data_IF_246208931453
#
_entry.id   IF_246208931453
#
_cell.length_a   1.000
_cell.length_b   1.000
_cell.length_c   1.000
_cell.angle_alpha   90.00
_cell.angle_beta   90.00
_cell.angle_gamma   90.00
#
_symmetry.space_group_name_H-M   'P 1'
#
loop_
_entity.id
_entity.type
_entity.pdbx_description
1 polymer ?
#
# COMPACT_ATOMS: atom_id res chain seq x y z
N UNK A 1 -0.22 -0.12 -15.49
CA UNK A 1 -0.22 0.06 -13.73
C UNK A 1 -0.79 1.70 -13.24
N UNK A 2 -0.20 2.51 -13.96
CA UNK A 2 -0.99 4.20 -13.34
C UNK A 2 -2.60 3.99 -12.89
N UNK A 3 -3.06 3.78 -13.71
CA UNK A 3 -4.66 4.32 -13.43
C UNK A 3 -5.33 3.51 -12.42
N UNK A 4 -4.56 2.13 -11.83
CA UNK A 4 -4.77 1.99 -10.29
C UNK A 4 -4.42 1.99 -8.99
N UNK A 5 -4.25 3.24 -8.76
CA UNK A 5 -3.60 3.60 -7.69
C UNK A 5 -4.23 3.11 -6.32
N UNK A 6 -5.66 2.95 -6.45
CA UNK A 6 -6.84 2.49 -5.42
C UNK A 6 -6.34 1.14 -5.15
N UNK A 7 -5.60 0.43 -5.81
CA UNK A 7 -5.22 -1.09 -5.33
C UNK A 7 -3.94 -1.99 -5.89
N UNK A 8 -3.34 -0.37 -5.84
CA UNK A 8 -1.85 -0.37 -6.17
C UNK A 8 -0.92 -1.31 -6.43
N UNK A 9 -0.92 -2.18 -4.74
CA UNK A 9 -0.34 -3.30 -4.42
C UNK A 9 -0.73 -4.30 -4.98
N UNK A 10 -2.11 -4.56 -4.84
CA UNK A 10 -3.06 -6.05 -5.43
C UNK A 10 -2.64 -5.60 -7.12
N UNK A 11 -2.82 -4.92 -7.75
CA UNK A 11 -2.36 -4.54 -9.15
C UNK A 11 -0.69 -4.85 -9.74
N UNK A 12 -0.37 -4.46 -9.01
CA UNK A 12 1.37 -4.85 -9.55
C UNK A 12 1.69 -6.11 -9.54
N UNK A 13 1.34 -6.43 -8.02
CA UNK A 13 1.96 -8.04 -7.54
C UNK A 13 1.02 -8.68 -8.75
N UNK A 14 -0.47 -8.71 -8.95
CA UNK A 14 -1.16 -9.64 -9.64
C UNK A 14 -0.34 -9.37 -11.49
N UNK A 15 -0.15 -8.09 -12.01
CA UNK A 15 0.34 -8.24 -13.25
C UNK A 15 1.68 -8.31 -13.51
N UNK A 16 2.30 -8.18 -12.31
CA UNK A 16 4.19 -9.26 -12.13
C UNK A 16 4.05 -10.49 -12.66
N UNK A 17 3.07 -11.45 -11.79
CA UNK A 17 2.71 -12.68 -11.48
C UNK A 17 2.32 -13.06 -12.95
N UNK A 18 1.43 -12.29 -13.62
CA UNK A 18 0.26 -13.34 -14.81
C UNK A 18 0.84 -12.45 -15.94
N UNK A 19 1.60 -11.59 -15.77
CA UNK A 19 2.30 -11.19 -17.22
C UNK A 19 3.99 -11.92 -17.31
N UNK A 20 4.33 -12.37 -16.60
CA UNK A 20 5.45 -13.31 -16.11
C UNK A 20 5.89 -13.86 -17.41
N UNK A 21 6.72 -13.20 -18.66
CA UNK A 21 7.16 -14.03 -19.14
C UNK A 21 6.64 -13.45 -20.69
N UNK A 22 5.85 -12.66 -20.47
CA UNK A 22 5.52 -11.69 -21.88
C UNK A 22 6.46 -11.30 -22.55
N UNK A 23 6.46 -10.76 -23.76
CA UNK A 23 7.43 -9.63 -24.63
C UNK A 23 7.08 -8.33 -24.05
N UNK A 24 5.57 -7.81 -23.48
CA UNK A 24 5.55 -6.44 -23.53
C UNK A 24 5.77 -6.32 -22.10
N UNK A 25 5.87 -7.02 -20.89
CA UNK A 25 6.20 -7.18 -19.71
C UNK A 25 7.52 -7.09 -19.90
N UNK A 26 8.79 -7.89 -20.69
CA UNK A 26 9.99 -7.74 -20.74
C UNK A 26 10.56 -6.10 -21.00
N UNK A 27 9.64 -5.58 -22.32
CA UNK A 27 10.10 -4.28 -22.64
C UNK A 27 9.40 -3.12 -21.88
N UNK A 28 8.77 -3.08 -20.94
CA UNK A 28 7.93 -2.23 -19.92
C UNK A 28 9.47 -2.84 -18.53
N UNK A 29 9.70 -3.72 -18.28
CA UNK A 29 11.55 -3.72 -17.68
C UNK A 29 12.77 -2.96 -18.28
N UNK A 30 12.77 -3.52 -19.40
CA UNK A 30 13.86 -2.73 -20.03
C UNK A 30 13.65 -1.85 -20.44
N UNK A 31 12.36 -0.77 -20.51
CA UNK A 31 12.74 0.73 -20.22
C UNK A 31 12.70 1.26 -19.08
N UNK A 32 12.33 0.64 -17.97
CA UNK A 32 12.22 1.04 -16.73
C UNK A 32 13.66 1.21 -15.94
N UNK A 33 14.13 0.02 -16.19
CA UNK A 33 15.69 -0.13 -15.92
C UNK A 33 16.15 1.01 -16.81
N UNK A 34 16.47 1.36 -18.58
CA UNK A 34 16.92 2.32 -18.60
C UNK A 34 16.54 3.54 -18.06
N UNK A 35 15.01 4.07 -17.97
CA UNK A 35 15.00 5.00 -17.16
C UNK A 35 15.53 5.10 -15.56
N UNK A 36 15.81 4.42 -15.07
CA UNK A 36 16.49 4.39 -13.92
C UNK A 36 18.05 4.39 -13.70
N UNK A 37 18.64 3.83 -14.62
CA UNK A 37 20.01 4.21 -15.05
C UNK A 37 20.07 5.65 -15.57
N UNK A 38 19.10 6.19 -16.56
CA UNK A 38 19.44 7.49 -16.66
C UNK A 38 18.91 8.33 -15.46
N UNK A 39 18.15 7.97 -14.55
CA UNK A 39 17.64 8.95 -13.04
C UNK A 39 18.79 8.90 -12.24
N UNK A 40 19.94 7.52 -12.27
CA UNK A 40 20.73 7.70 -11.35
C UNK A 40 22.45 8.49 -12.16
N UNK A 41 22.50 7.91 -13.22
CA UNK A 41 23.47 8.57 -13.57
C UNK A 41 22.93 10.54 -13.58
N UNK A 42 21.99 10.75 -13.55
CA UNK A 42 21.61 12.37 -13.13
C UNK A 42 21.95 12.75 -11.87
N UNK A 43 21.94 11.99 -10.50
CA UNK A 43 21.68 11.80 -9.46
C UNK A 43 23.20 12.04 -9.23
N UNK A 44 24.02 11.20 -9.71
CA UNK A 44 25.30 11.26 -10.09
C UNK A 44 25.98 12.27 -9.97
N UNK A 45 25.65 12.93 -11.51
CA UNK A 45 26.52 13.96 -11.72
C UNK A 45 25.54 15.40 -11.25
N UNK A 46 24.68 15.77 -10.37
CA UNK A 46 24.28 16.85 -9.60
C UNK A 46 25.08 16.32 -8.29
N UNK A 47 25.66 15.46 -7.75
CA UNK A 47 26.44 15.21 -6.81
C UNK A 47 27.56 15.80 -7.05
N UNK A 48 27.91 14.74 -8.34
CA UNK A 48 29.64 15.41 -8.16
C UNK A 48 29.74 17.24 -8.75
N UNK A 49 28.76 17.86 -9.32
CA UNK A 49 28.31 19.40 -9.35
C UNK A 49 27.97 20.13 -8.03
N UNK A 50 27.52 19.65 -7.20
CA UNK A 50 27.71 19.37 -5.46
C UNK A 50 28.61 19.90 -4.94
N UNK A 51 29.68 19.08 -5.05
CA UNK A 51 30.75 18.43 -4.40
C UNK A 51 31.96 19.77 -5.23
N UNK A 52 31.88 19.28 -6.38
CA UNK A 52 33.00 20.43 -7.21
C UNK A 52 32.56 21.31 -8.11
N UNK A 53 31.90 22.53 -8.21
CA UNK A 53 30.93 23.08 -8.51
C UNK A 53 31.88 24.02 -9.63
N UNK A 54 33.40 24.38 -9.75
CA UNK A 54 34.13 24.99 -10.63
C UNK A 54 34.59 23.96 -11.57
N UNK A 55 34.63 22.75 -11.15
CA UNK A 55 35.27 21.86 -12.84
C UNK A 55 33.93 21.63 -13.11
N UNK A 56 32.77 21.79 -12.64
CA UNK A 56 31.70 21.27 -13.30
C UNK A 56 30.45 22.11 -13.46
N UNK A 57 30.76 23.36 -14.24
CA UNK A 57 29.81 24.57 -14.39
C UNK A 57 28.33 23.87 -15.46
N UNK A 58 28.28 22.53 -16.11
CA UNK A 58 27.79 22.27 -17.85
C UNK A 58 26.54 22.11 -17.33
N UNK A 59 26.43 21.17 -15.66
CA UNK A 59 25.12 20.64 -15.50
C UNK A 59 23.54 21.79 -14.87
N UNK A 60 24.25 23.04 -14.58
CA UNK A 60 23.44 24.24 -14.12
C UNK A 60 22.39 24.51 -15.59
N UNK A 61 22.58 24.15 -16.66
CA UNK A 61 21.94 24.53 -17.97
C UNK A 61 20.83 23.36 -18.32
N UNK A 62 21.63 22.26 -18.00
CA UNK A 62 20.74 20.34 -18.99
C UNK A 62 19.30 20.64 -18.32
N UNK A 63 18.93 20.65 -16.84
CA UNK A 63 16.99 20.87 -16.54
C UNK A 63 17.22 21.58 -15.41
N UNK A 64 15.46 22.12 -14.79
CA UNK A 64 15.73 22.95 -13.89
C UNK A 64 15.78 22.70 -12.34
N UNK A 65 15.34 20.99 -12.68
CA UNK A 65 16.04 20.88 -10.93
C UNK A 65 17.56 20.59 -10.80
N UNK A 66 18.21 20.82 -11.83
CA UNK A 66 19.56 20.78 -11.51
C UNK A 66 20.37 22.46 -11.15
N UNK A 67 19.57 23.42 -12.41
CA UNK A 67 19.55 24.43 -11.87
C UNK A 67 19.27 24.60 -9.81
N UNK A 68 18.30 24.39 -9.71
CA UNK A 68 17.93 25.08 -8.98
C UNK A 68 18.59 24.63 -7.54
N UNK A 69 19.04 22.81 -7.43
CA UNK A 69 19.81 22.30 -6.30
C UNK A 69 21.28 23.19 -6.48
N UNK A 70 21.43 24.02 -7.80
CA UNK A 70 22.56 24.72 -7.59
C UNK A 70 22.95 25.97 -7.11
N UNK A 71 21.71 26.72 -7.26
CA UNK A 71 21.61 27.53 -6.63
C UNK A 71 21.34 27.96 -5.55
N UNK A 72 20.92 26.72 -4.72
CA UNK A 72 20.47 26.90 -3.53
C UNK A 72 21.53 25.70 -2.91
N UNK A 73 22.53 25.26 -3.42
CA UNK A 73 23.56 24.71 -2.63
C UNK A 73 24.52 24.86 -1.63
N UNK A 74 24.05 26.41 -1.62
CA UNK A 74 24.88 27.00 0.13
C UNK A 74 23.92 26.83 1.07
N UNK A 75 22.47 26.63 0.62
CA UNK A 75 21.53 26.11 1.49
C UNK A 75 21.33 24.57 1.84
N UNK A 76 21.18 23.45 0.94
CA UNK A 76 21.24 22.47 0.95
C UNK A 76 22.30 21.66 2.22
N UNK A 77 22.10 21.05 3.05
CA UNK A 77 22.66 20.36 3.82
C UNK A 77 22.85 18.87 3.27
N UNK A 78 24.11 18.03 3.38
CA UNK A 78 25.24 16.88 3.16
C UNK A 78 23.68 15.87 3.44
N UNK A 79 22.97 16.48 4.50
CA UNK A 79 21.85 15.08 5.24
C UNK A 79 20.82 15.26 4.00
N UNK A 80 20.62 16.08 2.39
CA UNK A 80 19.02 15.81 1.92
C UNK A 80 19.80 15.00 0.28
N UNK A 81 21.59 14.84 0.13
CA UNK A 81 22.26 14.14 -1.01
C UNK A 81 22.08 12.51 -0.06
N UNK A 82 22.10 12.05 1.23
CA UNK A 82 22.22 11.29 2.46
C UNK A 82 20.81 10.48 2.18
N UNK A 83 19.33 11.50 2.42
CA UNK A 83 18.28 11.29 1.79
C UNK A 83 17.93 10.36 -0.01
N UNK A 84 18.57 11.47 -0.61
CA UNK A 84 18.55 10.56 -2.13
C UNK A 84 18.93 9.54 -2.27
N UNK A 85 20.56 9.52 -2.04
CA UNK A 85 21.15 8.07 -2.21
C UNK A 85 20.45 7.26 -1.24
N UNK A 86 19.17 7.29 0.10
CA UNK A 86 18.61 6.01 0.43
C UNK A 86 17.76 5.90 -0.43
N UNK A 87 16.91 6.66 -0.94
CA UNK A 87 15.85 6.41 -2.01
C UNK A 87 16.28 5.85 -3.58
N UNK A 88 17.53 6.02 -3.55
CA UNK A 88 18.23 5.56 -5.02
C UNK A 88 18.15 3.75 -4.22
N UNK A 89 18.91 3.50 -3.15
CA UNK A 89 19.18 2.03 -2.81
C UNK A 89 17.75 1.45 -2.51
N UNK A 90 17.10 2.05 -2.17
CA UNK A 90 15.54 1.58 -1.80
C UNK A 90 14.94 1.28 -3.10
N UNK A 91 15.19 1.83 -4.01
CA UNK A 91 14.50 1.57 -5.72
C UNK A 91 15.59 0.71 -6.20
N UNK A 92 16.67 0.46 -6.01
CA UNK A 92 17.34 -0.76 -6.69
C UNK A 92 17.12 -2.13 -5.53
N UNK A 93 16.97 -1.89 -4.66
CA UNK A 93 16.19 -3.15 -4.00
C UNK A 93 15.07 -3.50 -4.12
N UNK A 94 14.32 -2.58 -4.63
CA UNK A 94 12.48 -2.60 -5.23
C UNK A 94 13.17 -3.38 -6.45
N UNK A 95 13.94 -2.85 -7.44
CA UNK A 95 13.89 -3.43 -9.11
C UNK A 95 14.21 -4.53 -8.65
N UNK A 96 15.24 -4.94 -7.86
CA UNK A 96 15.76 -6.33 -7.72
C UNK A 96 14.89 -7.05 -7.34
N UNK A 97 14.16 -7.03 -6.37
CA UNK A 97 13.13 -8.03 -5.08
C UNK A 97 12.01 -8.45 -6.38
N UNK A 98 11.18 -7.04 -6.86
CA UNK A 98 10.30 -7.19 -7.50
C UNK A 98 10.34 -7.59 -9.39
N UNK A 99 11.48 -7.63 -10.26
CA UNK A 99 11.83 -7.43 -11.20
C UNK A 99 12.81 -8.47 -11.83
N UNK A 100 13.84 -8.28 -11.02
CA UNK A 100 15.20 -9.55 -11.28
C UNK A 100 14.79 -11.10 -10.68
N UNK A 101 13.86 -10.83 -9.69
CA UNK A 101 13.64 -12.56 -8.53
C UNK A 101 12.32 -13.03 -9.26
N UNK A 102 12.86 -14.34 -9.65
CA UNK A 102 11.97 -15.42 -10.33
C UNK A 102 10.58 -15.53 -9.86
N UNK A 103 9.68 -15.31 -10.68
CA UNK A 103 8.01 -15.40 -9.47
C UNK A 103 7.81 -16.59 -9.12
N UNK A 104 8.94 -17.99 -10.01
CA UNK A 104 8.77 -18.89 -9.45
C UNK A 104 8.83 -19.11 -7.52
N UNK A 105 10.22 -18.39 -7.20
CA UNK A 105 10.36 -18.88 -6.31
C UNK A 105 9.27 -18.83 -4.69
N UNK A 106 9.38 -19.88 -3.79
CA UNK A 106 8.59 -19.43 -2.54
C UNK A 106 8.09 -18.27 -1.93
N UNK A 107 9.11 -17.37 -1.89
CA UNK A 107 8.92 -16.36 -1.47
C UNK A 107 7.69 -15.55 -2.31
N UNK A 108 7.96 -15.61 -3.42
CA UNK A 108 7.32 -14.23 -4.12
C UNK A 108 5.45 -15.12 -4.39
N UNK A 109 5.77 -16.46 -4.48
CA UNK A 109 4.41 -17.46 -4.56
C UNK A 109 4.18 -16.91 -3.17
N UNK A 110 4.12 -17.16 -2.16
CA UNK A 110 3.89 -16.34 -0.89
C UNK A 110 3.08 -15.16 -0.95
N UNK A 111 4.10 -14.35 -1.37
CA UNK A 111 3.79 -12.85 -1.51
C UNK A 111 2.14 -12.49 -2.39
N UNK A 112 2.30 -13.27 -3.78
CA UNK A 112 1.17 -13.78 -4.29
C UNK A 112 -0.23 -13.99 -3.73
N UNK A 113 0.18 -15.30 -3.16
CA UNK A 113 -1.32 -15.92 -2.43
C UNK A 113 -1.81 -15.10 -0.93
N UNK A 114 -1.09 -14.07 -0.46
CA UNK A 114 -1.46 -13.07 0.60
C UNK A 114 -1.96 -11.91 -0.08
N UNK A 115 -1.64 -10.94 -1.07
CA UNK A 115 -2.11 -10.43 -1.94
C UNK A 115 -3.09 -10.65 -2.60
N UNK A 116 -3.10 -11.34 -3.60
CA UNK A 116 -3.77 -11.85 -5.22
C UNK A 116 -4.51 -12.06 -4.80
N UNK A 117 -4.19 -13.21 -4.14
CA UNK A 117 -5.52 -14.37 -4.26
C UNK A 117 -6.33 -14.42 -2.55
N UNK A 118 -5.25 -13.97 -1.43
CA UNK A 118 -6.51 -13.58 -0.57
C UNK A 118 -7.36 -12.36 -0.37
N UNK A 119 -6.73 -11.50 -1.37
CA UNK A 119 -8.45 -10.27 -1.89
C UNK A 119 -8.97 -10.57 -2.46
N UNK A 120 -8.83 -11.80 -4.27
CA UNK A 120 -9.42 -12.56 -4.99
C UNK A 120 -10.81 -13.38 -4.10
N UNK A 121 -10.15 -14.01 -3.13
CA UNK A 121 -11.19 -14.76 -2.29
C UNK A 121 -11.91 -14.03 -1.47
N UNK A 122 -11.74 -12.94 -0.94
CA UNK A 122 -12.32 -12.38 0.17
C UNK A 122 -13.49 -11.38 -0.46
N UNK A 123 -13.10 -10.78 -2.01
CA UNK A 123 -14.25 -10.14 -2.93
C UNK A 123 -15.28 -11.50 -3.56
N UNK A 124 -15.13 -12.58 -3.54
CA UNK A 124 -16.12 -13.43 -3.53
C UNK A 124 -16.64 -14.21 -2.54
N UNK A 125 -16.34 -13.67 -1.28
CA UNK A 125 -17.06 -13.68 -0.01
C UNK A 125 -17.60 -12.75 0.50
N UNK A 126 -18.25 -11.48 -0.15
CA UNK A 126 -19.02 -10.54 0.78
C UNK A 126 -20.70 -11.23 0.66
N UNK A 127 -20.66 -10.65 1.80
CA UNK A 127 -22.14 -11.28 2.06
C UNK A 127 -23.49 -10.54 1.68
N UNK A 128 -24.18 -10.39 1.96
CA UNK A 128 -25.93 -9.86 1.43
C UNK A 128 -26.16 -8.75 1.57
N UNK A 129 -26.34 -7.46 2.01
CA UNK A 129 -26.51 -6.21 2.09
C UNK A 129 -27.30 -6.31 3.73
N UNK A 130 -28.43 -7.29 3.82
CA UNK A 130 -29.59 -7.59 4.67
C UNK A 130 -28.38 -8.62 6.17
N UNK A 131 -27.53 -9.38 5.57
CA UNK A 131 -26.75 -10.17 6.85
C UNK A 131 -25.99 -9.31 7.59
N UNK A 132 -25.35 -8.22 6.45
CA UNK A 132 -24.71 -7.04 7.37
C UNK A 132 -25.38 -6.47 8.43
N UNK A 133 -26.68 -6.06 7.77
CA UNK A 133 -27.23 -5.01 8.67
C UNK A 133 -27.47 -5.86 9.94
N UNK A 134 -28.06 -7.22 9.70
CA UNK A 134 -28.36 -7.75 11.50
C UNK A 134 -27.26 -8.05 11.45
N UNK A 135 -25.94 -8.25 11.17
CA UNK A 135 -25.09 -8.17 12.41
C UNK A 135 -24.16 -6.66 12.76
N UNK A 136 -24.69 -5.84 11.96
CA UNK A 136 -24.37 -4.68 12.94
C UNK A 136 -25.11 -3.96 13.96
N UNK A 137 -26.63 -4.37 13.59
CA UNK A 137 -27.61 -4.27 14.57
C UNK A 137 -27.44 -5.35 15.96
N UNK A 138 -26.90 -6.58 15.79
CA UNK A 138 -26.48 -7.19 16.87
C UNK A 138 -25.52 -6.67 17.97
N UNK A 139 -24.39 -6.17 17.05
CA UNK A 139 -23.46 -5.32 17.73
C UNK A 139 -23.52 -4.16 18.31
N UNK A 140 -24.23 -3.49 17.55
CA UNK A 140 -24.45 -1.85 18.31
C UNK A 140 -25.45 -2.32 19.45
N UNK A 141 -26.34 -3.04 19.60
CA UNK A 141 -27.27 -3.99 20.46
C UNK A 141 -26.56 -4.20 21.50
N UNK A 142 -25.37 -4.95 21.19
CA UNK A 142 -24.33 -5.57 22.39
C UNK A 142 -23.93 -4.60 22.86
N UNK A 143 -22.53 -3.31 22.10
CA UNK A 143 -22.38 -2.35 23.12
C UNK A 143 -23.13 -1.32 23.79
N UNK A 144 -24.49 -1.28 23.24
CA UNK A 144 -25.67 -0.55 23.54
C UNK A 144 -25.91 -1.19 25.30
N UNK A 145 -25.99 -2.73 25.27
CA UNK A 145 -26.30 -3.34 26.43
C UNK A 145 -25.07 -3.28 27.48
N UNK A 146 -24.01 -3.43 27.00
CA UNK A 146 -22.60 -3.17 27.51
C UNK A 146 -22.51 -2.15 28.66
N UNK A 147 -22.73 -0.85 27.68
CA UNK A 147 -22.16 0.19 27.80
C UNK A 147 -23.49 0.85 29.03
N UNK A 148 -24.82 0.20 29.28
CA UNK A 148 -25.97 0.37 30.17
C UNK A 148 -25.80 0.17 31.13
N UNK A 149 -24.55 -1.50 31.18
CA UNK A 149 -24.75 -2.34 32.66
C UNK A 149 -22.95 -0.90 33.73
N UNK A 150 -22.72 -0.73 32.65
CA UNK A 150 -21.09 -0.11 33.05
C UNK A 150 -21.54 1.74 33.41
N UNK A 151 -22.53 1.79 32.91
CA UNK A 151 -22.72 3.50 33.40
C UNK A 151 -24.08 3.59 33.17
N UNK A 152 -24.96 2.97 33.58
CA UNK A 152 -26.56 3.00 34.15
C UNK A 152 -27.23 4.47 33.88
N UNK A 153 -26.16 5.50 34.70
CA UNK A 153 -26.87 6.90 34.73
C UNK A 153 -26.71 7.75 34.01
N UNK A 154 -25.13 7.70 32.70
CA UNK A 154 -24.86 7.95 31.60
C UNK A 154 -25.89 7.34 30.13
N UNK A 155 -26.42 6.55 30.39
CA UNK A 155 -26.98 5.22 29.41
C UNK A 155 -28.54 6.39 29.17
N UNK A 156 -29.21 7.01 30.00
CA UNK A 156 -30.51 7.05 29.98
C UNK A 156 -30.49 8.45 28.85
N UNK A 157 -29.91 9.18 28.31
CA UNK A 157 -30.09 10.26 27.57
C UNK A 157 -28.85 10.90 26.94
N UNK A 158 -28.25 10.01 26.32
CA UNK A 158 -26.79 10.69 25.37
C UNK A 158 -26.29 10.46 24.17
N UNK A 159 -27.30 11.26 23.16
CA UNK A 159 -26.56 11.40 21.77
C UNK A 159 -25.29 10.69 21.33
N UNK A 160 -24.92 11.76 22.08
CA UNK A 160 -23.45 11.37 21.46
C UNK A 160 -22.30 10.06 22.22
N UNK A 161 -23.46 9.23 23.20
CA UNK A 161 -22.82 8.06 23.32
C UNK A 161 -23.13 7.26 22.22
N UNK A 162 -24.77 7.16 21.80
CA UNK A 162 -24.84 6.71 20.57
C UNK A 162 -24.08 6.84 19.35
N UNK A 163 -23.53 8.15 18.89
CA UNK A 163 -22.68 8.60 17.98
C UNK A 163 -21.41 7.48 18.44
N UNK A 164 -20.83 7.40 19.28
CA UNK A 164 -19.37 6.69 19.92
C UNK A 164 -19.76 5.76 19.81
N UNK A 165 -20.74 4.66 20.14
CA UNK A 165 -21.16 3.32 19.92
C UNK A 165 -21.46 2.75 18.17
N UNK A 166 -21.71 3.68 17.91
CA UNK A 166 -21.96 3.55 16.30
C UNK A 166 -20.74 3.96 15.42
N UNK A 167 -19.64 4.78 15.67
CA UNK A 167 -18.55 4.93 15.35
C UNK A 167 -17.81 3.88 15.59
N UNK A 168 -17.75 2.97 16.90
CA UNK A 168 -17.37 2.11 17.48
C UNK A 168 -17.48 0.30 16.95
N UNK A 169 -19.22 0.27 16.39
CA UNK A 169 -19.59 -0.76 15.70
C UNK A 169 -18.70 -0.43 14.39
N UNK A 170 -18.68 0.61 13.62
CA UNK A 170 -18.33 0.82 12.40
C UNK A 170 -16.60 0.25 12.14
N UNK A 171 -16.09 1.20 13.53
CA UNK A 171 -14.68 0.79 13.58
C UNK A 171 -14.33 -1.19 13.67
N UNK A 172 -15.24 -1.63 14.52
CA UNK A 172 -15.14 -3.31 14.73
C UNK A 172 -15.57 -3.83 13.70
N UNK A 173 -16.69 -3.86 12.91
CA UNK A 173 -17.23 -4.01 12.18
C UNK A 173 -16.16 -4.16 10.81
N UNK A 174 -15.15 -3.19 10.66
CA UNK A 174 -14.31 -3.14 9.21
C UNK A 174 -12.87 -3.94 9.99
N UNK A 175 -13.10 -4.04 11.17
CA UNK A 175 -11.52 -4.87 11.84
C UNK A 175 -12.05 -6.04 11.36
N UNK A 176 -13.02 -6.36 11.97
CA UNK A 176 -13.74 -7.96 12.02
C UNK A 176 -14.16 -8.57 11.02
N UNK A 177 -14.09 -7.47 9.80
CA UNK A 177 -14.67 -8.01 7.79
C UNK A 177 -16.49 -8.49 8.03
N UNK A 178 -16.85 -8.21 9.09
CA UNK A 178 -18.58 -8.44 9.48
C UNK A 178 -19.07 -8.36 7.91
N UNK A 179 -18.62 -7.36 6.92
CA UNK A 179 -18.80 -8.02 5.42
C UNK A 179 -18.58 -8.69 4.65
N UNK A 180 -18.23 -9.92 5.19
CA UNK A 180 -17.84 -10.90 4.66
C UNK A 180 -18.50 -12.35 5.26
N UNK A 181 -18.67 -12.88 4.94
CA UNK A 181 -19.18 -14.56 5.16
C UNK A 181 -18.14 -15.44 5.57
N UNK A 182 -17.70 -15.36 7.12
CA UNK A 182 -16.53 -16.03 7.56
C UNK A 182 -16.66 -17.34 7.19
N UNK A 183 -17.84 -18.26 6.98
CA UNK A 183 -17.89 -19.36 6.85
C UNK A 183 -17.37 -19.70 5.56
N UNK A 184 -18.23 -18.59 4.54
CA UNK A 184 -17.78 -18.99 2.92
C UNK A 184 -16.07 -19.24 3.01
N UNK A 185 -15.91 -17.42 3.78
CA UNK A 185 -14.09 -16.94 3.27
C UNK A 185 -13.79 -18.46 3.83
N UNK A 186 -13.71 -19.18 5.34
CA UNK A 186 -12.93 -20.32 5.46
C UNK A 186 -13.34 -21.43 4.69
N UNK A 187 -14.49 -21.82 4.61
CA UNK A 187 -14.01 -23.13 4.26
C UNK A 187 -13.93 -23.71 2.87
N UNK A 188 -14.50 -22.59 1.64
CA UNK A 188 -14.88 -22.60 0.00
C UNK A 188 -13.69 -21.95 0.29
N UNK A 189 -13.09 -20.62 0.19
CA UNK A 189 -12.07 -19.93 -0.09
C UNK A 189 -10.99 -19.93 0.19
N UNK A 190 -10.62 -21.06 0.32
CA UNK A 190 -8.91 -21.15 1.17
C UNK A 190 -8.18 -20.66 -0.49
N UNK A 191 -6.86 -20.12 1.05
CA UNK A 191 -5.61 -19.84 0.06
C UNK A 191 -4.79 -20.71 -0.31
N UNK A 192 -3.94 -21.09 -1.20
CA UNK A 192 -3.63 -21.86 -2.10
C UNK A 192 -2.21 -22.33 -1.29
N UNK A 193 -1.43 -21.77 -0.68
CA UNK A 193 -0.36 -22.18 -0.11
C UNK A 193 -0.73 -22.15 1.41
N UNK A 194 -1.36 -21.25 1.86
CA UNK A 194 -2.09 -21.41 3.03
C UNK A 194 -3.13 -22.28 3.71
N UNK A 195 -3.54 -23.32 2.78
CA UNK A 195 -5.51 -23.86 3.00
C UNK A 195 -6.03 -23.87 4.17
N UNK A 196 -4.77 -23.56 5.26
CA UNK A 196 -4.85 -23.70 6.89
C UNK A 196 -5.21 -22.99 7.64
N UNK A 197 -4.35 -21.20 7.01
CA UNK A 197 -4.36 -20.57 7.57
C UNK A 197 -5.90 -19.49 8.57
N UNK A 198 -5.52 -19.39 9.86
CA UNK A 198 -6.45 -18.81 10.75
C UNK A 198 -6.94 -17.54 10.09
N UNK A 199 -8.22 -17.15 10.32
CA UNK A 199 -9.20 -16.38 9.90
C UNK A 199 -8.49 -14.94 9.96
N UNK A 200 -8.47 -14.98 11.55
CA UNK A 200 -7.34 -13.75 12.40
C UNK A 200 -6.21 -13.82 10.99
N UNK A 201 -5.46 -14.57 11.31
CA UNK A 201 -3.97 -14.28 10.20
C UNK A 201 -4.30 -13.70 8.62
N UNK A 202 -5.31 -14.47 8.43
CA UNK A 202 -5.81 -13.88 7.28
C UNK A 202 -6.46 -12.17 6.58
N UNK A 203 -7.60 -12.15 7.60
CA UNK A 203 -8.05 -10.60 8.16
C UNK A 203 -6.72 -9.89 7.85
N UNK A 204 -5.85 -9.89 9.02
CA UNK A 204 -4.67 -9.24 9.24
C UNK A 204 -3.69 -8.60 7.92
N UNK A 205 -3.42 -10.02 6.98
CA UNK A 205 -2.75 -9.41 5.63
C UNK A 205 -4.01 -8.83 4.85
N UNK A 206 -5.48 -8.83 5.19
CA UNK A 206 -6.09 -8.43 4.15
C UNK A 206 -6.02 -6.92 4.91
N UNK A 207 -6.61 -6.25 5.62
CA UNK A 207 -6.52 -4.79 6.42
C UNK A 207 -4.92 -4.01 6.27
N UNK A 208 -3.64 -5.43 6.07
CA UNK A 208 -2.49 -4.47 5.68
C UNK A 208 -2.58 -4.08 4.47
N UNK A 209 -3.08 -5.03 3.56
CA UNK A 209 -3.11 -4.77 2.32
C UNK A 209 -3.76 -3.62 1.87
N UNK A 210 -4.88 -3.33 2.52
CA UNK A 210 -5.72 -2.30 2.22
C UNK A 210 -5.48 -1.29 2.59
N UNK A 211 -4.43 -1.07 4.08
CA UNK A 211 -4.03 0.24 4.28
C UNK A 211 -2.88 0.68 3.85
N UNK A 212 -2.20 -0.11 3.48
CA UNK A 212 -1.28 0.39 2.54
C UNK A 212 -1.57 0.85 1.24
N UNK A 213 -2.60 0.06 0.40
CA UNK A 213 -2.58 0.82 -1.00
C UNK A 213 -3.62 2.14 -0.66
N UNK A 214 -4.00 2.41 0.59
CA UNK A 214 -4.85 3.48 0.82
C UNK A 214 -3.68 4.57 1.29
N UNK A 215 -2.42 4.00 1.94
CA UNK A 215 -1.39 5.34 2.27
C UNK A 215 -0.71 5.65 1.05
N UNK A 216 -0.86 4.88 0.31
CA UNK A 216 0.23 4.69 -1.48
C UNK A 216 -0.58 5.75 -2.30
N UNK A 217 -1.95 5.82 -2.10
CA UNK A 217 -2.83 6.51 -2.55
C UNK A 217 -3.12 7.67 -1.93
N UNK A 218 -2.83 8.11 -0.62
CA UNK A 218 -2.57 9.12 0.33
C UNK A 218 -1.61 10.18 -0.21
N UNK A 219 -0.47 9.38 -0.15
CA UNK A 219 1.04 10.13 -0.57
C UNK A 219 0.87 10.16 -2.30
N UNK A 220 0.22 9.66 -2.84
CA UNK A 220 0.19 10.22 -4.16
C UNK A 220 -0.63 11.49 -3.94
N UNK A 221 -2.31 11.49 -3.77
CA UNK A 221 -2.79 12.77 -3.60
C UNK A 221 -1.97 14.05 -2.88
N UNK A 222 -0.95 13.88 -1.95
CA UNK A 222 -0.52 14.76 -1.06
C UNK A 222 0.63 15.64 -2.54
N UNK A 223 1.43 14.63 -2.80
CA UNK A 223 2.64 14.82 -3.40
C UNK A 223 2.06 15.09 -4.82
N UNK A 224 1.43 14.71 -5.29
CA UNK A 224 0.57 14.90 -7.02
C UNK A 224 -0.17 16.48 -6.69
N UNK A 225 -0.48 16.75 -5.69
CA UNK A 225 -1.48 18.25 -5.23
C UNK A 225 -0.15 19.52 -5.15
N UNK A 226 0.98 19.03 -4.60
CA UNK A 226 1.90 19.92 -4.22
C UNK A 226 2.56 19.85 -6.10
N UNK A 227 1.87 20.75 -6.65
CA UNK A 227 2.37 21.63 -8.55
C UNK A 227 1.84 23.13 -7.90
#
# INVERSE_FOLDING_TARGET
MLFHLKTYLYSSIKHIVEQYGTKQYRLLHIFEIISYIYWLIRLLLIFLMYLDPETFPFYQTMDYASAYIYRYRTLLNKFFFIIGIMMVLISILGIRTFFFHRVDTLSFQILYDCIVYNNDQYYKSLDTKENIQIKLSTRYNHYRQQFQKNYQYLSIINPLVDRLIWIRVWFDSWLQLDHVDKKLFIEQNKMQLFSHSSLKGRTQILLLNIFADKLIYLIHIIFGKIK
#
